data_IF_169024181495
#
_entry.id   IF_169024181495
#
_cell.length_a   1.000
_cell.length_b   1.000
_cell.length_c   1.000
_cell.angle_alpha   90.00
_cell.angle_beta   90.00
_cell.angle_gamma   90.00
#
_symmetry.space_group_name_H-M   'P 1'
#
loop_
_entity.id
_entity.type
_entity.pdbx_description
1 polymer ?
2 polymer ?
3 non-polymer ?
#
loop_
_entity_poly.entity_id
_entity_poly.type
_entity_poly.pdbx_seq_one_letter_code
_entity_poly.pdbx_strand_id
2 'polyribonucleotide' 'AUUUU' ?
#
# COMPACT_ATOMS: atom_id res chain seq x y z
N UNK A 7 4.00 -13.53 -18.84
CA UNK A 7 3.12 -13.13 -17.70
C UNK A 7 3.63 -13.43 -16.27
N UNK A 8 3.30 -14.58 -15.69
CA UNK A 8 3.73 -14.88 -14.30
C UNK A 8 5.03 -14.20 -13.77
N UNK A 9 6.05 -14.04 -14.60
CA UNK A 9 7.28 -13.37 -14.15
C UNK A 9 7.03 -11.86 -14.07
N UNK A 10 6.38 -11.32 -15.10
CA UNK A 10 6.06 -9.91 -15.20
C UNK A 10 5.14 -9.50 -14.06
N UNK A 11 4.20 -10.38 -13.72
CA UNK A 11 3.28 -10.09 -12.61
C UNK A 11 4.11 -9.95 -11.32
N UNK A 12 5.01 -10.91 -11.09
CA UNK A 12 5.86 -10.91 -9.91
C UNK A 12 6.75 -9.68 -9.85
N UNK A 13 7.39 -9.31 -10.95
CA UNK A 13 8.25 -8.13 -10.94
C UNK A 13 7.44 -6.89 -10.59
N UNK A 14 6.16 -6.91 -10.91
CA UNK A 14 5.30 -5.79 -10.61
C UNK A 14 4.97 -5.79 -9.10
N UNK A 15 4.77 -6.98 -8.52
CA UNK A 15 4.49 -7.07 -7.10
C UNK A 15 5.71 -6.47 -6.42
N UNK A 16 6.91 -6.87 -6.83
CA UNK A 16 8.15 -6.34 -6.22
C UNK A 16 8.19 -4.80 -6.25
N UNK A 17 7.85 -4.24 -7.40
CA UNK A 17 7.85 -2.80 -7.59
C UNK A 17 6.86 -2.08 -6.72
N UNK A 18 5.62 -2.56 -6.75
CA UNK A 18 4.56 -1.95 -5.98
C UNK A 18 4.82 -2.02 -4.49
N UNK A 19 5.51 -3.05 -4.04
CA UNK A 19 5.78 -3.16 -2.62
C UNK A 19 6.81 -2.09 -2.25
N UNK A 20 7.94 -2.05 -2.94
CA UNK A 20 8.97 -1.06 -2.66
C UNK A 20 8.40 0.37 -2.72
N UNK A 21 7.54 0.59 -3.71
CA UNK A 21 6.89 1.88 -3.93
C UNK A 21 5.84 2.21 -2.87
N UNK A 22 5.37 1.19 -2.17
CA UNK A 22 4.41 1.42 -1.10
C UNK A 22 5.20 1.87 0.14
N UNK A 23 6.30 1.18 0.43
CA UNK A 23 7.12 1.53 1.58
C UNK A 23 7.49 3.02 1.53
N UNK A 24 8.00 3.47 0.38
CA UNK A 24 8.40 4.88 0.19
C UNK A 24 7.24 5.77 -0.27
N UNK A 25 6.04 5.20 -0.35
CA UNK A 25 4.88 5.94 -0.82
C UNK A 25 4.47 7.12 0.03
N UNK A 26 3.59 7.93 -0.54
CA UNK A 26 3.09 9.10 0.18
C UNK A 26 2.34 8.74 1.47
N UNK A 27 1.71 7.57 1.47
CA UNK A 27 0.90 7.12 2.59
C UNK A 27 1.69 6.48 3.70
N UNK A 28 2.59 5.60 3.33
CA UNK A 28 3.37 4.88 4.31
C UNK A 28 4.60 5.57 4.91
N UNK A 29 5.37 6.29 4.09
CA UNK A 29 6.59 6.91 4.58
C UNK A 29 6.40 7.88 5.75
N UNK A 30 5.42 8.77 5.65
CA UNK A 30 5.23 9.70 6.76
C UNK A 30 5.06 9.03 8.12
N UNK A 31 4.61 7.77 8.12
CA UNK A 31 4.38 6.97 9.34
C UNK A 31 5.40 5.83 9.49
N UNK A 32 6.57 5.96 8.89
CA UNK A 32 7.53 4.87 8.95
C UNK A 32 8.87 5.27 9.56
N UNK A 33 8.85 5.55 10.86
CA UNK A 33 10.03 5.95 11.61
C UNK A 33 11.29 5.15 11.23
N UNK A 34 11.17 3.84 11.06
CA UNK A 34 12.36 3.06 10.71
C UNK A 34 12.91 3.53 9.38
N UNK A 35 12.03 3.74 8.41
CA UNK A 35 12.47 4.18 7.10
C UNK A 35 12.89 5.65 7.11
N UNK A 36 12.03 6.52 7.63
CA UNK A 36 12.33 7.94 7.74
C UNK A 36 13.77 8.07 8.23
N UNK A 37 14.11 7.28 9.25
CA UNK A 37 15.45 7.28 9.81
C UNK A 37 16.51 6.92 8.81
N UNK A 38 16.44 5.71 8.28
CA UNK A 38 17.40 5.23 7.29
C UNK A 38 17.71 6.23 6.18
N UNK A 39 16.67 6.93 5.76
CA UNK A 39 16.79 7.88 4.69
C UNK A 39 17.62 9.11 5.01
N UNK A 40 17.72 9.41 6.31
CA UNK A 40 18.50 10.54 6.78
C UNK A 40 19.99 10.26 6.78
N UNK A 41 20.36 8.99 6.89
CA UNK A 41 21.77 8.63 6.95
C UNK A 41 22.59 8.80 5.68
N UNK A 42 21.98 8.92 4.51
CA UNK A 42 22.80 9.04 3.32
C UNK A 42 22.09 9.75 2.18
N UNK A 43 21.62 10.96 2.45
CA UNK A 43 20.92 11.74 1.44
C UNK A 43 19.78 10.95 0.80
N UNK A 44 19.08 10.18 1.63
CA UNK A 44 17.97 9.38 1.14
C UNK A 44 18.25 7.97 0.67
N UNK A 45 19.50 7.64 0.40
CA UNK A 45 19.82 6.30 -0.06
C UNK A 45 19.67 5.29 1.09
N UNK A 46 19.24 4.08 0.73
CA UNK A 46 19.02 2.94 1.64
C UNK A 46 19.59 1.68 0.96
N UNK A 47 20.41 0.90 1.69
CA UNK A 47 21.00 -0.32 1.12
C UNK A 47 20.00 -1.44 0.89
N UNK A 48 20.09 -2.06 -0.28
CA UNK A 48 19.24 -3.19 -0.64
C UNK A 48 19.48 -4.30 0.38
N UNK A 49 20.64 -4.23 1.05
CA UNK A 49 21.01 -5.21 2.08
C UNK A 49 20.04 -5.02 3.25
N UNK A 50 19.62 -3.77 3.48
CA UNK A 50 18.66 -3.48 4.54
C UNK A 50 17.23 -3.61 4.00
N UNK A 51 17.07 -3.36 2.71
CA UNK A 51 15.74 -3.48 2.12
C UNK A 51 15.25 -4.94 2.13
N UNK A 52 16.11 -5.88 1.74
CA UNK A 52 15.68 -7.27 1.72
C UNK A 52 15.18 -7.73 3.08
N UNK A 53 15.43 -6.92 4.10
CA UNK A 53 14.99 -7.25 5.46
C UNK A 53 13.47 -7.07 5.60
N UNK A 54 12.89 -6.17 4.83
CA UNK A 54 11.46 -5.95 4.89
C UNK A 54 10.74 -7.25 4.57
N UNK A 55 9.87 -7.66 5.48
CA UNK A 55 9.14 -8.90 5.36
C UNK A 55 8.41 -9.14 4.06
N UNK A 56 7.48 -8.27 3.68
CA UNK A 56 6.78 -8.50 2.42
C UNK A 56 7.71 -8.51 1.18
N UNK A 57 8.78 -7.73 1.18
CA UNK A 57 9.67 -7.75 0.03
C UNK A 57 10.47 -9.05 0.01
N UNK A 58 10.94 -9.44 1.19
CA UNK A 58 11.72 -10.65 1.35
C UNK A 58 10.99 -11.90 0.83
N UNK A 59 9.69 -11.96 1.10
CA UNK A 59 8.86 -13.08 0.68
C UNK A 59 8.93 -13.29 -0.83
N UNK A 60 9.18 -12.21 -1.56
CA UNK A 60 9.25 -12.25 -3.01
C UNK A 60 10.68 -12.52 -3.49
N UNK A 61 11.66 -11.82 -2.90
CA UNK A 61 13.05 -12.04 -3.27
C UNK A 61 14.05 -11.29 -2.40
N UNK A 62 15.20 -11.92 -2.25
CA UNK A 62 16.27 -11.40 -1.43
C UNK A 62 17.44 -11.12 -2.36
N UNK A 63 17.20 -11.38 -3.65
CA UNK A 63 18.19 -11.20 -4.71
C UNK A 63 18.25 -9.76 -5.20
N UNK A 64 19.38 -9.10 -4.95
CA UNK A 64 19.59 -7.69 -5.34
C UNK A 64 19.41 -7.36 -6.82
N UNK A 65 19.92 -8.20 -7.71
CA UNK A 65 19.77 -7.93 -9.14
C UNK A 65 18.31 -8.00 -9.55
N UNK A 66 17.61 -9.03 -9.10
CA UNK A 66 16.19 -9.17 -9.43
C UNK A 66 15.42 -7.90 -9.02
N UNK A 67 15.72 -7.38 -7.83
CA UNK A 67 15.06 -6.15 -7.37
C UNK A 67 15.43 -4.97 -8.27
N UNK A 68 16.63 -5.03 -8.84
CA UNK A 68 17.12 -3.98 -9.72
C UNK A 68 16.52 -4.02 -11.12
N UNK A 69 16.30 -5.20 -11.67
CA UNK A 69 15.71 -5.25 -13.01
C UNK A 69 14.25 -4.79 -12.87
N UNK A 70 13.57 -5.32 -11.84
CA UNK A 70 12.18 -4.98 -11.55
C UNK A 70 11.93 -3.47 -11.53
N UNK A 71 12.80 -2.73 -10.84
CA UNK A 71 12.67 -1.27 -10.76
C UNK A 71 13.17 -0.60 -12.04
N UNK A 72 14.32 -1.00 -12.55
CA UNK A 72 14.84 -0.42 -13.78
C UNK A 72 13.67 -0.24 -14.75
N UNK A 73 12.76 -1.21 -14.75
CA UNK A 73 11.59 -1.20 -15.63
C UNK A 73 10.27 -0.82 -14.93
N UNK A 74 10.24 0.26 -14.15
CA UNK A 74 9.00 0.63 -13.46
C UNK A 74 8.08 1.53 -14.28
N UNK A 75 6.82 1.56 -13.88
CA UNK A 75 5.83 2.39 -14.54
C UNK A 75 5.68 3.71 -13.75
N UNK A 76 5.68 3.63 -12.42
CA UNK A 76 5.54 4.81 -11.59
C UNK A 76 6.79 5.67 -11.69
N UNK A 77 7.93 5.02 -11.85
CA UNK A 77 9.20 5.72 -11.93
C UNK A 77 9.26 6.70 -10.76
N UNK A 78 9.19 6.16 -9.55
CA UNK A 78 9.24 6.98 -8.34
C UNK A 78 10.52 6.68 -7.56
N UNK A 79 11.13 5.53 -7.84
CA UNK A 79 12.35 5.10 -7.16
C UNK A 79 13.61 5.35 -7.97
N UNK A 80 14.73 5.48 -7.28
CA UNK A 80 16.01 5.67 -7.95
C UNK A 80 16.96 4.58 -7.50
N UNK A 81 17.72 4.03 -8.46
CA UNK A 81 18.71 2.99 -8.19
C UNK A 81 20.08 3.68 -8.22
N UNK A 82 21.01 3.26 -7.36
CA UNK A 82 22.32 3.92 -7.33
C UNK A 82 23.28 3.53 -8.46
N UNK A 83 24.43 4.20 -8.52
CA UNK A 83 25.43 3.94 -9.55
C UNK A 83 25.93 2.50 -9.48
N UNK A 84 26.35 2.08 -8.29
CA UNK A 84 26.84 0.73 -8.07
C UNK A 84 25.72 -0.30 -7.90
N UNK A 85 24.48 0.15 -8.12
CA UNK A 85 23.29 -0.70 -8.02
C UNK A 85 23.20 -1.51 -6.74
N UNK A 86 23.36 -0.84 -5.60
CA UNK A 86 23.30 -1.50 -4.30
C UNK A 86 22.39 -0.76 -3.32
N UNK A 87 22.05 0.48 -3.64
CA UNK A 87 21.17 1.27 -2.78
C UNK A 87 20.05 1.83 -3.65
N UNK A 88 18.88 2.03 -3.06
CA UNK A 88 17.78 2.63 -3.79
C UNK A 88 17.29 3.82 -2.96
N UNK A 89 16.45 4.66 -3.56
CA UNK A 89 15.91 5.81 -2.84
C UNK A 89 14.78 6.46 -3.61
N UNK A 90 14.02 7.30 -2.90
CA UNK A 90 12.89 7.99 -3.50
C UNK A 90 13.46 9.20 -4.21
N UNK A 91 13.11 9.37 -5.48
CA UNK A 91 13.62 10.50 -6.24
C UNK A 91 13.36 11.81 -5.51
N UNK A 92 14.42 12.59 -5.22
CA UNK A 92 14.30 13.87 -4.52
C UNK A 92 13.38 14.83 -5.22
N UNK A 93 13.20 14.61 -6.52
CA UNK A 93 12.34 15.45 -7.35
C UNK A 93 10.88 15.03 -7.21
N UNK A 94 10.61 14.16 -6.24
CA UNK A 94 9.26 13.71 -5.97
C UNK A 94 9.05 13.77 -4.47
N UNK A 95 9.02 15.00 -3.92
CA UNK A 95 8.84 15.24 -2.48
C UNK A 95 7.46 14.80 -2.00
N UNK A 96 7.35 14.63 -0.69
CA UNK A 96 6.10 14.23 -0.05
C UNK A 96 5.20 15.46 0.01
N UNK A 97 3.88 15.25 0.07
CA UNK A 97 2.89 16.33 0.12
C UNK A 97 2.93 17.23 1.35
N UNK A 98 2.31 18.39 1.21
CA UNK A 98 2.18 19.33 2.29
C UNK A 98 0.88 18.84 2.92
N UNK A 99 0.95 18.25 4.10
CA UNK A 99 -0.26 17.73 4.74
C UNK A 99 -1.10 18.85 5.36
N UNK A 100 -2.11 19.30 4.63
CA UNK A 100 -2.98 20.38 5.09
C UNK A 100 -4.30 19.79 5.59
N UNK A 101 -5.16 20.62 6.17
CA UNK A 101 -6.45 20.14 6.64
C UNK A 101 -7.29 19.79 5.43
N UNK A 102 -7.25 20.65 4.41
CA UNK A 102 -8.01 20.41 3.17
C UNK A 102 -7.69 19.02 2.62
N UNK A 103 -6.46 18.58 2.85
CA UNK A 103 -5.98 17.30 2.38
C UNK A 103 -6.25 16.13 3.33
N UNK A 104 -6.08 16.36 4.63
CA UNK A 104 -6.34 15.32 5.63
C UNK A 104 -7.83 15.01 5.51
N UNK A 105 -8.61 16.02 5.16
CA UNK A 105 -10.04 15.86 5.00
C UNK A 105 -10.30 15.06 3.71
N UNK A 106 -9.62 15.39 2.63
CA UNK A 106 -9.84 14.68 1.38
C UNK A 106 -9.44 13.21 1.42
N UNK A 107 -8.56 12.85 2.34
CA UNK A 107 -8.14 11.48 2.45
C UNK A 107 -9.24 10.72 3.16
N UNK A 108 -10.03 11.42 3.97
CA UNK A 108 -11.12 10.79 4.69
C UNK A 108 -12.27 10.49 3.73
N UNK A 109 -12.48 11.38 2.78
CA UNK A 109 -13.55 11.21 1.81
C UNK A 109 -13.26 10.09 0.83
N UNK A 110 -12.00 9.66 0.81
CA UNK A 110 -11.58 8.59 -0.07
C UNK A 110 -11.43 7.26 0.67
N UNK A 111 -11.81 7.27 1.94
CA UNK A 111 -11.73 6.11 2.81
C UNK A 111 -13.04 5.33 2.95
N UNK A 112 -12.97 4.03 2.70
CA UNK A 112 -14.12 3.17 2.76
C UNK A 112 -13.92 2.06 3.79
N UNK A 113 -15.02 1.68 4.45
CA UNK A 113 -15.05 0.63 5.47
C UNK A 113 -15.77 -0.60 4.93
N UNK A 114 -15.17 -1.77 5.13
CA UNK A 114 -15.76 -3.01 4.67
C UNK A 114 -15.67 -4.06 5.77
N UNK A 115 -16.82 -4.63 6.14
CA UNK A 115 -16.89 -5.67 7.18
C UNK A 115 -17.37 -6.98 6.56
N UNK A 116 -16.72 -8.08 6.93
CA UNK A 116 -17.11 -9.38 6.41
C UNK A 116 -15.96 -10.19 5.83
N UNK A 117 -14.77 -9.97 6.37
CA UNK A 117 -13.60 -10.68 5.88
C UNK A 117 -13.17 -11.75 6.88
N UNK A 118 -13.18 -13.03 6.45
CA UNK A 118 -12.78 -14.15 7.31
C UNK A 118 -11.54 -13.80 8.12
N UNK A 119 -11.64 -13.81 9.45
CA UNK A 119 -10.50 -13.46 10.29
C UNK A 119 -9.16 -14.05 9.83
N UNK A 120 -9.22 -15.19 9.13
CA UNK A 120 -8.02 -15.86 8.63
C UNK A 120 -7.66 -15.48 7.18
N UNK A 121 -8.02 -14.26 6.79
CA UNK A 121 -7.72 -13.74 5.46
C UNK A 121 -6.45 -12.89 5.57
N UNK A 122 -5.65 -12.88 4.50
CA UNK A 122 -4.40 -12.12 4.47
C UNK A 122 -4.45 -10.92 3.54
N UNK A 123 -3.43 -10.07 3.66
CA UNK A 123 -3.33 -8.87 2.85
C UNK A 123 -3.48 -9.21 1.37
N UNK A 124 -2.97 -10.38 0.97
CA UNK A 124 -3.06 -10.78 -0.43
C UNK A 124 -4.44 -11.30 -0.79
N UNK A 125 -5.16 -11.81 0.20
CA UNK A 125 -6.52 -12.28 -0.03
C UNK A 125 -7.35 -11.03 -0.31
N UNK A 126 -7.20 -10.04 0.57
CA UNK A 126 -7.92 -8.78 0.44
C UNK A 126 -7.41 -8.03 -0.79
N UNK A 127 -6.10 -8.01 -0.99
CA UNK A 127 -5.53 -7.34 -2.16
C UNK A 127 -6.12 -7.92 -3.45
N UNK A 128 -6.15 -9.25 -3.53
CA UNK A 128 -6.67 -9.98 -4.69
C UNK A 128 -8.09 -9.59 -5.03
N UNK A 129 -8.95 -9.60 -4.01
CA UNK A 129 -10.36 -9.27 -4.18
C UNK A 129 -10.60 -7.83 -4.64
N UNK A 130 -9.71 -6.92 -4.26
CA UNK A 130 -9.83 -5.51 -4.62
C UNK A 130 -9.25 -5.22 -6.01
N UNK A 131 -8.43 -6.14 -6.50
CA UNK A 131 -7.76 -6.01 -7.79
C UNK A 131 -8.46 -5.15 -8.85
N UNK A 132 -9.72 -5.44 -9.15
CA UNK A 132 -10.43 -4.69 -10.19
C UNK A 132 -11.59 -3.81 -9.71
N UNK A 133 -11.43 -3.16 -8.56
CA UNK A 133 -12.51 -2.32 -8.02
C UNK A 133 -12.15 -0.83 -7.87
N UNK A 134 -10.95 -0.46 -8.29
CA UNK A 134 -10.51 0.92 -8.19
C UNK A 134 -9.06 1.01 -7.72
N UNK A 135 -8.39 2.11 -8.07
CA UNK A 135 -6.99 2.32 -7.67
C UNK A 135 -6.96 2.57 -6.16
N UNK A 136 -6.24 1.73 -5.42
CA UNK A 136 -6.13 1.90 -3.98
C UNK A 136 -4.72 2.30 -3.55
N UNK A 137 -4.67 3.14 -2.53
CA UNK A 137 -3.41 3.64 -2.03
C UNK A 137 -3.03 3.01 -0.71
N UNK A 138 -4.01 2.42 -0.03
CA UNK A 138 -3.77 1.79 1.25
C UNK A 138 -4.88 0.85 1.73
N UNK A 139 -4.48 -0.25 2.36
CA UNK A 139 -5.40 -1.24 2.92
C UNK A 139 -5.08 -1.32 4.41
N UNK A 140 -6.08 -1.10 5.25
CA UNK A 140 -5.88 -1.19 6.71
C UNK A 140 -6.67 -2.34 7.34
N UNK A 141 -5.96 -3.38 7.76
CA UNK A 141 -6.60 -4.52 8.38
C UNK A 141 -6.77 -4.21 9.85
N UNK A 142 -8.01 -4.02 10.28
CA UNK A 142 -8.31 -3.71 11.68
C UNK A 142 -7.97 -4.89 12.61
N UNK A 143 -7.45 -4.58 13.80
CA UNK A 143 -7.03 -5.62 14.72
C UNK A 143 -7.33 -5.40 16.20
N UNK A 144 -7.59 -6.52 16.88
CA UNK A 144 -7.91 -6.53 18.30
C UNK A 144 -6.73 -6.08 19.15
N UNK A 145 -6.74 -6.49 20.41
CA UNK A 145 -5.67 -6.14 21.33
C UNK A 145 -4.64 -7.26 21.29
N UNK A 146 -5.12 -8.47 21.02
CA UNK A 146 -4.29 -9.66 20.92
C UNK A 146 -3.68 -9.65 19.52
N UNK A 147 -3.78 -8.49 18.88
CA UNK A 147 -3.28 -8.28 17.52
C UNK A 147 -3.91 -9.28 16.55
N UNK A 148 -5.24 -9.37 16.58
CA UNK A 148 -5.98 -10.28 15.70
C UNK A 148 -6.85 -9.52 14.68
N UNK A 149 -6.98 -10.07 13.47
CA UNK A 149 -7.74 -9.44 12.39
C UNK A 149 -9.27 -9.44 12.54
N UNK A 150 -9.80 -8.36 13.11
CA UNK A 150 -11.23 -8.17 13.36
C UNK A 150 -12.17 -8.53 12.22
N UNK A 151 -11.66 -8.71 11.01
CA UNK A 151 -12.53 -9.04 9.89
C UNK A 151 -12.98 -7.80 9.10
N UNK A 152 -12.79 -6.62 9.69
CA UNK A 152 -13.14 -5.34 9.05
C UNK A 152 -11.86 -4.57 8.63
N UNK A 153 -11.96 -3.76 7.59
CA UNK A 153 -10.81 -2.99 7.12
C UNK A 153 -11.19 -1.58 6.69
N UNK A 154 -10.16 -0.83 6.29
CA UNK A 154 -10.31 0.53 5.78
C UNK A 154 -9.49 0.59 4.51
N UNK A 155 -10.16 0.97 3.42
CA UNK A 155 -9.50 1.07 2.14
C UNK A 155 -9.51 2.53 1.75
N UNK A 156 -8.38 3.00 1.23
CA UNK A 156 -8.23 4.38 0.76
C UNK A 156 -8.11 4.28 -0.76
N UNK A 157 -8.94 5.01 -1.49
CA UNK A 157 -8.85 5.00 -2.94
C UNK A 157 -8.12 6.25 -3.39
N UNK A 158 -7.65 6.23 -4.64
CA UNK A 158 -6.93 7.35 -5.26
C UNK A 158 -7.80 8.58 -5.58
N UNK A 159 -9.12 8.38 -5.67
CA UNK A 159 -10.05 9.48 -5.98
C UNK A 159 -11.46 9.21 -5.43
N UNK A 160 -12.20 10.28 -5.15
CA UNK A 160 -13.55 10.12 -4.61
C UNK A 160 -14.45 9.40 -5.59
N UNK A 161 -14.29 9.69 -6.88
CA UNK A 161 -15.08 9.05 -7.92
C UNK A 161 -15.12 7.51 -7.74
N UNK A 162 -13.95 6.86 -7.70
CA UNK A 162 -13.90 5.41 -7.50
C UNK A 162 -14.34 4.98 -6.09
N UNK A 163 -14.27 5.90 -5.12
CA UNK A 163 -14.69 5.58 -3.77
C UNK A 163 -16.21 5.49 -3.81
N UNK A 164 -16.85 6.54 -4.33
CA UNK A 164 -18.31 6.61 -4.43
C UNK A 164 -18.90 5.51 -5.33
N UNK A 165 -18.21 5.20 -6.42
CA UNK A 165 -18.69 4.14 -7.31
C UNK A 165 -18.75 2.86 -6.48
N UNK A 166 -17.66 2.57 -5.78
CA UNK A 166 -17.52 1.38 -4.93
C UNK A 166 -18.55 1.32 -3.82
N UNK A 167 -18.53 2.34 -2.96
CA UNK A 167 -19.46 2.40 -1.84
C UNK A 167 -20.91 2.23 -2.28
N UNK A 168 -21.23 2.70 -3.47
CA UNK A 168 -22.61 2.61 -3.95
C UNK A 168 -22.95 1.46 -4.91
N UNK A 169 -22.37 0.30 -4.64
CA UNK A 169 -22.64 -0.88 -5.44
C UNK A 169 -23.37 -1.89 -4.54
N UNK A 170 -24.57 -2.33 -4.97
CA UNK A 170 -25.48 -3.28 -4.29
C UNK A 170 -24.94 -4.65 -3.89
N UNK A 171 -24.53 -5.44 -4.88
CA UNK A 171 -24.04 -6.79 -4.62
C UNK A 171 -23.08 -6.94 -3.45
N UNK A 172 -21.87 -6.42 -3.65
CA UNK A 172 -20.79 -6.44 -2.66
C UNK A 172 -20.82 -7.60 -1.66
N UNK A 173 -20.51 -8.78 -2.18
CA UNK A 173 -20.47 -10.00 -1.40
C UNK A 173 -19.05 -10.55 -1.55
N UNK A 174 -18.42 -10.94 -0.45
CA UNK A 174 -17.07 -11.47 -0.55
C UNK A 174 -17.06 -12.94 -0.99
N UNK A 175 -17.09 -13.15 -2.31
CA UNK A 175 -17.11 -14.49 -2.91
C UNK A 175 -17.86 -15.47 -1.99
N UNK A 176 -19.18 -15.48 -2.11
CA UNK A 176 -20.07 -16.33 -1.30
C UNK A 176 -20.66 -15.59 -0.09
N UNK A 177 -19.81 -14.95 0.72
CA UNK A 177 -20.28 -14.20 1.89
C UNK A 177 -20.81 -12.83 1.45
N UNK A 178 -21.33 -12.06 2.42
CA UNK A 178 -21.89 -10.74 2.15
C UNK A 178 -21.19 -9.72 3.03
N UNK A 179 -20.95 -8.53 2.48
CA UNK A 179 -20.22 -7.49 3.20
C UNK A 179 -20.98 -6.24 3.59
N UNK A 180 -20.44 -5.55 4.59
CA UNK A 180 -21.00 -4.29 5.08
C UNK A 180 -20.05 -3.22 4.54
N UNK A 181 -20.57 -2.35 3.67
CA UNK A 181 -19.73 -1.32 3.06
C UNK A 181 -20.22 0.11 3.25
N UNK A 182 -19.47 0.85 4.07
CA UNK A 182 -19.75 2.25 4.40
C UNK A 182 -18.52 3.15 4.21
N UNK A 183 -18.73 4.46 4.08
CA UNK A 183 -17.61 5.40 3.96
C UNK A 183 -17.12 5.53 5.40
N UNK A 184 -15.81 5.52 5.59
CA UNK A 184 -15.21 5.64 6.92
C UNK A 184 -15.96 6.67 7.77
N UNK A 185 -16.53 7.68 7.12
CA UNK A 185 -17.26 8.73 7.80
C UNK A 185 -18.47 8.18 8.55
N UNK A 186 -19.38 7.53 7.81
CA UNK A 186 -20.60 6.95 8.38
C UNK A 186 -20.26 5.92 9.43
N UNK A 187 -19.31 5.04 9.12
CA UNK A 187 -18.93 4.02 10.07
C UNK A 187 -19.01 4.59 11.49
N UNK A 188 -18.65 5.86 11.64
CA UNK A 188 -18.74 6.52 12.94
C UNK A 188 -20.14 7.14 13.15
N UNK A 189 -21.12 6.24 13.15
CA UNK A 189 -22.53 6.51 13.40
C UNK A 189 -22.59 5.47 14.50
N UNK A 190 -21.48 5.42 15.24
CA UNK A 190 -21.24 4.48 16.32
C UNK A 190 -20.72 5.21 17.55
X LIG C 1 0.10 -5.91 -6.11
X LIG C 1 0.62 -6.62 -4.94
X LIG C 1 -1.04 -6.67 -6.66
X LIG C 1 1.15 -5.80 -7.15
X LIG C 1 -0.35 -4.55 -5.70
X LIG D 1 -16.33 -3.51 14.48
X LIG D 1 -15.96 -4.52 13.47
X LIG D 1 -17.38 -2.61 13.92
X LIG D 1 -16.86 -4.18 15.70
X LIG D 1 -15.15 -2.71 14.86
#
# INVERSE_FOLDING_TARGET
GSNGDNEKMAALEAKICHQIEYYFGDFNLPRDKFLKEQIKLDEGWVPLEIMIKFNRLNRLTTDFNVIVEALSKSKAELMEISEDKTKIRRSPSKPLPEVTDEYKNDVKNRSVYIKGFPTDATLDDIKEWLEDKGQVLNIQMRRTLHKAFKGSIFVVFDSIESAKKFVETPGQKYKETDLLILFKDDYFAKKNE
SO4 S O1 O2 O3 O4
SO4 S O1 O2 O3 O4
#
